data_IF_456894188760
#
_entry.id   IF_456894188760
#
_cell.length_a   1.000
_cell.length_b   1.000
_cell.length_c   1.000
_cell.angle_alpha   90.00
_cell.angle_beta   90.00
_cell.angle_gamma   90.00
#
_symmetry.space_group_name_H-M   'P 1'
#
loop_
_entity.id
_entity.type
_entity.pdbx_description
1 polymer ?
#
# COMPACT_ATOMS: atom_id res chain seq x y z
N UNK A 1 2.67 14.77 17.75
CA UNK A 1 3.35 15.32 16.78
C UNK A 1 2.58 14.21 15.85
N UNK A 2 2.57 15.29 14.63
CA UNK A 2 1.88 14.42 13.78
C UNK A 2 3.73 14.18 12.65
N UNK A 3 4.05 12.84 12.30
CA UNK A 3 5.18 12.44 11.63
C UNK A 3 4.66 12.93 10.05
N UNK A 4 6.19 13.47 9.65
CA UNK A 4 5.80 14.08 8.05
C UNK A 4 6.13 12.57 7.48
N UNK A 5 5.64 12.90 6.39
CA UNK A 5 5.65 11.76 4.81
C UNK A 5 6.53 12.10 4.24
N UNK A 6 7.55 11.55 3.64
CA UNK A 6 8.38 11.71 2.78
C UNK A 6 8.58 10.84 1.25
N UNK A 7 7.99 11.27 -0.02
CA UNK A 7 7.89 10.66 -0.90
C UNK A 7 9.59 9.99 -1.71
N UNK A 8 9.40 9.16 -1.44
CA UNK A 8 10.70 8.32 -1.82
C UNK A 8 11.18 8.77 -3.18
N UNK A 9 10.02 9.32 -4.10
CA UNK A 9 10.23 9.51 -5.07
C UNK A 9 11.22 11.15 -5.76
N UNK A 10 10.48 11.68 -5.60
CA UNK A 10 10.82 13.38 -5.58
C UNK A 10 11.00 13.94 -4.81
N UNK A 11 11.49 13.54 -3.32
CA UNK A 11 11.74 13.94 -1.87
C UNK A 11 10.72 14.75 -1.37
N UNK A 12 9.83 15.24 -1.39
CA UNK A 12 8.32 15.93 -1.03
C UNK A 12 8.29 15.71 0.32
N UNK A 13 8.05 16.45 1.48
CA UNK A 13 7.67 16.11 2.54
C UNK A 13 6.57 16.80 3.48
N UNK A 14 5.51 16.11 3.39
CA UNK A 14 4.18 16.56 3.83
C UNK A 14 3.81 16.58 5.00
N UNK A 15 2.44 16.62 5.53
CA UNK A 15 1.92 16.00 6.16
C UNK A 15 0.78 14.15 5.60
N UNK A 16 0.53 12.93 6.11
CA UNK A 16 -0.35 12.75 5.60
C UNK A 16 -1.03 12.77 5.15
N UNK A 17 -2.05 14.07 5.28
CA UNK A 17 -3.64 14.13 4.44
C UNK A 17 -3.02 14.87 3.82
N UNK A 18 -1.67 15.20 2.89
CA UNK A 18 -1.99 15.64 2.02
C UNK A 18 -1.20 14.85 1.13
N UNK A 19 -1.40 13.62 0.90
CA UNK A 19 -1.00 12.20 0.11
C UNK A 19 -2.79 11.47 0.28
N UNK A 20 -2.18 11.01 -0.99
CA UNK A 20 -4.17 10.17 -1.12
C UNK A 20 -3.58 8.92 -1.23
N UNK A 21 -4.68 7.89 0.23
CA UNK A 21 -4.38 6.86 -0.07
C UNK A 21 -4.81 5.89 -1.02
N UNK A 22 -4.79 4.70 -1.41
CA UNK A 22 -5.33 4.26 -2.36
C UNK A 22 -5.01 2.61 -1.52
N UNK A 23 -6.51 1.70 -1.23
CA UNK A 23 -6.57 0.43 -1.08
C UNK A 23 -7.20 -0.43 -2.39
N UNK A 24 -5.95 -1.36 -2.68
CA UNK A 24 -6.87 -2.58 -3.93
C UNK A 24 -7.00 -3.54 -3.19
N UNK A 25 -8.23 -4.10 -3.58
CA UNK A 25 -9.21 -5.41 -3.50
C UNK A 25 -9.20 -5.88 -4.26
N UNK A 26 -9.44 -7.07 -4.19
CA UNK A 26 -9.59 -7.90 -5.18
C UNK A 26 -10.74 -8.86 -4.49
N UNK A 27 -11.69 -9.71 -5.35
CA UNK A 27 -12.77 -10.22 -5.65
C UNK A 27 -12.84 -11.17 -6.63
N UNK A 28 -12.51 -12.34 -6.25
CA UNK A 28 -12.76 -14.02 -7.24
C UNK A 28 -14.11 -14.19 -7.42
N UNK A 29 -14.67 -13.94 -8.37
CA UNK A 29 -16.11 -14.61 -8.67
C UNK A 29 -15.92 -16.03 -8.91
N UNK A 30 -16.15 -16.94 -8.23
CA UNK A 30 -16.08 -18.82 -8.22
C UNK A 30 -17.05 -19.04 -9.06
N UNK A 31 -18.43 -18.76 -9.83
CA UNK A 31 -19.44 -19.42 -10.28
C UNK A 31 -20.29 -19.84 -8.76
N UNK A 32 -20.18 -19.78 -7.60
CA UNK A 32 -21.11 -20.24 -6.59
C UNK A 32 -20.97 -18.75 -5.73
N UNK A 33 -19.99 -17.96 -5.59
CA UNK A 33 -20.56 -16.76 -5.00
C UNK A 33 -19.18 -15.58 -5.11
N UNK A 34 -19.26 -14.55 -4.38
CA UNK A 34 -17.74 -13.80 -4.30
C UNK A 34 -16.94 -14.36 -3.15
N UNK A 35 -15.45 -14.76 -3.48
CA UNK A 35 -15.01 -15.01 -2.81
C UNK A 35 -13.95 -14.01 -2.64
N UNK A 36 -13.24 -13.50 -1.30
CA UNK A 36 -11.89 -12.13 -0.98
C UNK A 36 -10.99 -12.88 -0.75
N UNK A 37 -9.86 -12.33 -2.00
CA UNK A 37 -8.67 -12.17 -1.77
C UNK A 37 -8.36 -11.95 -0.21
N UNK A 38 -7.50 -13.48 0.30
CA UNK A 38 -6.96 -13.71 1.74
C UNK A 38 -5.60 -12.81 1.84
N UNK A 39 -5.24 -11.80 0.83
CA UNK A 39 -3.98 -11.47 0.74
C UNK A 39 -4.00 -10.08 1.08
N UNK A 40 -4.19 -9.79 2.33
CA UNK A 40 -3.62 -8.52 2.74
C UNK A 40 -2.52 -7.25 2.01
N UNK A 41 -3.13 -6.21 1.47
CA UNK A 41 -2.44 -5.93 0.19
C UNK A 41 -2.13 -3.90 1.39
N UNK A 42 -0.42 -4.14 1.24
CA UNK A 42 0.05 -2.75 1.73
C UNK A 42 -1.13 -1.57 1.33
N UNK A 43 -1.21 -0.47 1.79
CA UNK A 43 -1.73 1.04 1.27
C UNK A 43 -1.12 1.43 0.55
N UNK A 44 -1.41 1.90 -0.81
CA UNK A 44 -0.48 2.75 -1.13
C UNK A 44 -0.88 4.09 -1.12
N UNK A 45 0.57 5.04 -1.35
CA UNK A 45 0.35 6.34 -0.92
C UNK A 45 0.45 7.42 -2.26
N UNK A 46 0.27 8.13 -2.82
CA UNK A 46 0.31 8.69 -3.77
C UNK A 46 0.48 10.21 -3.54
N UNK A 47 1.84 10.51 -3.92
CA UNK A 47 2.31 11.91 -3.66
C UNK A 47 1.33 12.92 -4.54
N UNK A 48 1.25 14.27 -3.97
CA UNK A 48 0.69 15.28 -4.55
C UNK A 48 1.45 15.77 -5.51
N UNK A 49 2.88 16.01 -5.49
CA UNK A 49 3.45 16.27 -6.38
C UNK A 49 3.88 16.15 -7.98
N UNK A 50 4.35 14.44 -7.79
CA UNK A 50 4.84 13.85 -9.06
C UNK A 50 3.54 12.40 -9.09
N UNK A 51 2.77 12.43 -8.90
CA UNK A 51 1.75 11.31 -9.02
C UNK A 51 1.91 9.86 -9.10
N UNK A 52 3.23 9.67 -8.36
CA UNK A 52 4.06 8.47 -8.07
C UNK A 52 3.39 7.77 -6.56
N UNK A 53 3.21 6.70 -7.04
CA UNK A 53 2.51 5.59 -6.17
C UNK A 53 4.08 5.15 -5.34
N UNK A 54 3.60 5.03 -4.11
CA UNK A 54 4.28 4.10 -3.00
C UNK A 54 4.24 3.33 -2.09
N UNK A 55 4.38 2.48 -1.31
CA UNK A 55 4.27 1.64 -0.13
C UNK A 55 4.91 1.82 0.78
N UNK A 56 4.42 2.16 2.19
CA UNK A 56 4.86 2.13 3.26
C UNK A 56 5.61 0.95 4.30
N UNK A 57 4.88 -0.10 3.76
CA UNK A 57 5.40 -1.33 4.20
C UNK A 57 5.71 -1.98 2.47
N UNK A 58 7.34 -3.18 2.60
CA UNK A 58 7.00 -4.15 1.42
C UNK A 58 6.03 -4.77 1.57
N UNK A 59 5.02 -4.79 0.02
CA UNK A 59 4.08 -5.71 -0.39
C UNK A 59 4.23 -7.09 0.03
N UNK A 60 5.37 -7.79 -0.65
CA UNK A 60 5.68 -9.15 0.16
C UNK A 60 6.39 -9.23 1.54
N UNK A 61 6.47 -8.56 2.35
CA UNK A 61 6.95 -8.66 3.62
C UNK A 61 6.37 -9.60 4.77
N UNK A 62 4.65 -9.84 4.20
CA UNK A 62 4.25 -10.81 4.71
C UNK A 62 4.71 -12.18 4.29
N UNK A 63 4.64 -12.08 2.91
CA UNK A 63 4.78 -13.63 1.99
C UNK A 63 6.10 -13.47 2.41
N UNK A 64 7.14 -12.97 2.60
CA UNK A 64 8.83 -13.28 2.93
C UNK A 64 9.06 -14.13 4.61
N UNK A 65 8.20 -13.47 5.76
CA UNK A 65 7.80 -13.58 6.74
C UNK A 65 7.16 -15.27 7.01
N UNK A 66 6.13 -15.40 6.09
CA UNK A 66 5.63 -16.92 6.26
C UNK A 66 6.76 -17.67 5.49
N UNK A 67 7.55 -17.44 4.44
CA UNK A 67 8.40 -18.39 3.53
C UNK A 67 9.75 -18.58 4.50
N UNK A 68 9.64 -17.84 5.79
CA UNK A 68 10.90 -18.00 6.53
C UNK A 68 12.07 -17.62 6.17
N UNK A 69 11.97 -16.17 5.33
CA UNK A 69 13.20 -15.41 5.08
C UNK A 69 13.49 -13.96 5.24
N UNK A 70 12.45 -13.95 6.39
CA UNK A 70 12.50 -12.73 7.22
C UNK A 70 13.64 -12.34 8.06
#
# INVERSE_FOLDING_TARGET
MKEALKCPRCGFTGRPEEFTFMQEATIYYTGRGLEHEERERPIMVICPRCGEGFYLESPVKRLLERLGAG
#
